data_IF_643428797503
#
_entry.id   IF_643428797503
#
_cell.length_a   1.000
_cell.length_b   1.000
_cell.length_c   1.000
_cell.angle_alpha   90.00
_cell.angle_beta   90.00
_cell.angle_gamma   90.00
#
_symmetry.space_group_name_H-M   'P 1'
#
loop_
_entity.id
_entity.type
_entity.pdbx_description
1 polymer ?
#
# COMPACT_ATOMS: atom_id res chain seq x y z
N UNK A 1 4.57 2.45 1.75
CA UNK A 1 2.64 2.84 1.26
C UNK A 1 2.36 3.95 2.02
N UNK A 2 2.04 4.36 1.04
CA UNK A 2 1.48 5.53 1.62
C UNK A 2 -0.17 5.80 1.74
N UNK A 3 -0.61 6.49 2.52
CA UNK A 3 -2.19 6.60 2.61
C UNK A 3 -2.65 7.96 2.82
N UNK A 4 -3.84 8.54 2.67
CA UNK A 4 -4.17 9.70 3.06
C UNK A 4 -5.49 9.19 3.70
N UNK A 5 -5.90 10.23 4.96
CA UNK A 5 -6.92 10.16 5.50
C UNK A 5 -7.44 11.18 5.88
N UNK A 6 -9.06 11.50 5.03
CA UNK A 6 -9.77 12.63 5.20
C UNK A 6 -10.98 12.85 6.23
N UNK A 7 -10.96 13.42 6.94
CA UNK A 7 -11.69 13.22 8.12
C UNK A 7 -11.40 15.03 8.71
N UNK A 8 -12.58 15.29 9.37
CA UNK A 8 -12.70 16.34 9.99
C UNK A 8 -13.11 16.45 11.55
N UNK A 9 -13.43 15.46 11.80
CA UNK A 9 -12.81 15.23 13.57
C UNK A 9 -11.52 14.82 13.84
N UNK A 10 -10.84 15.92 14.12
CA UNK A 10 -8.86 15.98 14.39
C UNK A 10 -8.69 14.60 15.04
N UNK A 11 -9.29 14.63 16.25
CA UNK A 11 -9.42 13.44 17.51
C UNK A 11 -9.78 12.23 16.82
N UNK A 12 -10.15 11.62 15.95
CA UNK A 12 -9.96 10.62 15.33
C UNK A 12 -9.27 10.33 14.01
N UNK A 13 -8.87 11.76 13.29
CA UNK A 13 -8.02 11.74 12.23
C UNK A 13 -6.72 11.12 13.09
N UNK A 14 -6.41 11.58 14.32
CA UNK A 14 -5.20 11.56 14.36
C UNK A 14 -4.68 10.53 15.20
N UNK A 15 -6.14 9.97 15.65
CA UNK A 15 -6.43 8.33 16.33
C UNK A 15 -5.83 7.50 15.06
N UNK A 16 -6.51 7.32 14.45
CA UNK A 16 -5.97 6.45 12.95
C UNK A 16 -5.04 6.38 12.87
N UNK A 17 -4.60 7.83 12.30
CA UNK A 17 -3.26 8.23 11.63
C UNK A 17 -1.68 7.27 12.65
N UNK A 18 -2.33 7.80 13.87
CA UNK A 18 -0.97 7.00 14.86
C UNK A 18 -0.94 5.45 14.61
N UNK A 19 -2.14 5.28 14.95
CA UNK A 19 -2.39 3.36 14.53
C UNK A 19 -1.67 3.33 13.20
N UNK A 20 -2.15 3.79 12.17
CA UNK A 20 -1.53 3.58 10.88
C UNK A 20 0.37 3.79 10.70
N UNK A 21 0.23 4.76 11.37
CA UNK A 21 1.97 5.24 11.44
C UNK A 21 2.55 4.05 11.86
N UNK A 22 2.27 3.69 13.13
CA UNK A 22 2.58 2.52 14.34
C UNK A 22 2.87 0.76 13.45
N UNK A 23 1.58 1.10 12.35
CA UNK A 23 1.68 -0.56 11.68
C UNK A 23 2.63 -0.20 10.24
N UNK A 24 3.42 0.91 10.22
CA UNK A 24 4.74 0.72 9.34
C UNK A 24 3.83 1.35 7.74
N UNK A 25 2.71 2.53 7.97
CA UNK A 25 2.80 3.21 7.00
C UNK A 25 2.70 4.72 6.46
N UNK A 26 3.31 4.90 5.76
CA UNK A 26 3.00 6.55 5.45
C UNK A 26 1.70 7.17 5.37
N UNK A 27 1.56 8.24 6.33
CA UNK A 27 0.23 8.37 6.50
C UNK A 27 0.57 10.43 6.18
N UNK A 28 -0.40 10.77 5.74
CA UNK A 28 -0.98 12.02 5.27
C UNK A 28 -2.16 12.32 5.92
N UNK A 29 -2.85 13.60 6.26
CA UNK A 29 -4.11 14.05 6.90
C UNK A 29 -4.33 15.00 6.44
N UNK A 30 -6.00 15.28 5.98
CA UNK A 30 -6.84 16.53 5.65
C UNK A 30 -8.07 16.74 6.58
N UNK A 31 -8.35 17.87 6.87
CA UNK A 31 -9.66 17.92 7.36
C UNK A 31 -10.77 18.22 6.45
N UNK A 32 -10.69 18.89 5.37
CA UNK A 32 -10.93 19.22 4.29
C UNK A 32 -11.63 18.70 2.76
N UNK A 33 -11.93 18.77 2.48
CA UNK A 33 -12.35 17.47 1.02
C UNK A 33 -12.30 18.81 0.12
N UNK A 34 -11.66 19.75 -0.39
CA UNK A 34 -11.14 20.59 -1.30
C UNK A 34 -9.95 20.26 -1.01
N UNK A 35 -9.17 20.47 0.25
CA UNK A 35 -7.98 20.31 0.62
C UNK A 35 -7.41 18.62 0.38
N UNK A 36 -8.56 17.87 0.41
CA UNK A 36 -8.01 16.51 0.03
C UNK A 36 -8.17 16.22 -1.72
N UNK A 37 -8.69 17.20 -2.61
CA UNK A 37 -8.70 17.07 -3.80
C UNK A 37 -7.58 17.78 -4.41
N UNK A 38 -7.37 18.71 -3.57
CA UNK A 38 -5.48 19.00 -4.02
C UNK A 38 -4.61 18.14 -3.86
N UNK A 39 -4.15 17.61 -2.04
CA UNK A 39 -3.65 16.36 -2.15
C UNK A 39 -3.43 15.40 -2.78
N UNK A 40 -4.84 14.68 -3.31
CA UNK A 40 -5.01 13.50 -4.30
C UNK A 40 -4.20 13.95 -5.90
N UNK A 41 -4.76 15.29 -6.28
CA UNK A 41 -3.99 15.97 -7.32
C UNK A 41 -2.91 15.67 -7.42
N UNK A 42 -2.11 16.33 -6.82
CA UNK A 42 -0.83 16.31 -6.53
C UNK A 42 0.16 14.93 -6.21
N UNK A 43 -0.11 13.90 -5.58
CA UNK A 43 0.25 13.19 -4.98
C UNK A 43 -0.08 11.60 -5.32
N UNK A 44 0.64 10.81 -4.91
CA UNK A 44 -0.09 9.21 -5.05
C UNK A 44 -0.09 8.79 -3.70
N UNK A 45 -1.12 8.10 -3.98
CA UNK A 45 -1.65 7.07 -2.39
C UNK A 45 -1.91 5.99 -3.25
N UNK A 46 -1.84 4.86 -2.14
CA UNK A 46 -1.67 3.74 -2.07
C UNK A 46 -3.50 3.44 -1.96
N UNK A 47 -3.94 3.85 -0.82
CA UNK A 47 -5.48 4.20 -0.35
C UNK A 47 -5.36 5.23 0.39
N UNK A 48 -6.92 5.49 0.38
CA UNK A 48 -7.14 6.91 0.93
C UNK A 48 -8.40 6.13 1.74
N UNK A 49 -8.40 6.72 3.17
CA UNK A 49 -9.53 6.21 4.01
C UNK A 49 -9.97 7.96 4.24
N UNK A 50 -11.63 7.88 3.76
CA UNK A 50 -12.68 8.73 3.48
C UNK A 50 -13.98 8.79 4.15
N UNK A 51 -14.01 10.08 5.02
CA UNK A 51 -15.00 10.26 5.50
C UNK A 51 -16.14 11.02 4.25
N UNK A 52 -17.34 10.56 4.97
CA UNK A 52 -18.09 11.48 3.32
C UNK A 52 -18.95 12.89 3.89
N UNK A 53 -18.68 12.86 5.10
CA UNK A 53 -19.22 14.21 6.19
C UNK A 53 -17.82 15.20 6.13
N UNK A 54 -17.38 16.02 5.28
CA UNK A 54 -16.74 17.18 5.17
C UNK A 54 -17.17 18.00 5.34
N UNK A 55 -16.46 19.27 5.58
CA UNK A 55 -16.75 20.58 5.41
C UNK A 55 -15.81 20.97 3.85
N UNK A 56 -16.20 21.82 3.35
CA UNK A 56 -15.91 22.63 1.53
C UNK A 56 -16.36 21.48 0.72
N UNK A 57 -16.35 19.98 0.77
CA UNK A 57 -16.59 19.61 -0.17
C UNK A 57 -16.74 17.84 0.45
N UNK A 58 -18.17 17.50 0.19
CA UNK A 58 -18.81 16.10 0.34
C UNK A 58 -18.05 15.01 0.23
N UNK A 59 -17.51 14.09 0.31
CA UNK A 59 -16.76 12.90 0.59
C UNK A 59 -17.07 12.32 -0.29
N UNK A 60 -18.99 11.86 -0.94
CA UNK A 60 -18.80 11.70 -2.38
C UNK A 60 -18.86 12.14 -3.18
N UNK A 61 -18.64 13.30 -3.13
CA UNK A 61 -18.75 14.07 -4.53
C UNK A 61 -16.91 14.42 -4.49
N UNK A 62 -15.83 14.34 -3.75
CA UNK A 62 -14.61 14.11 -3.96
C UNK A 62 -14.41 12.60 -4.57
N UNK A 63 -14.84 11.58 -4.29
CA UNK A 63 -14.85 10.39 -4.77
C UNK A 63 -15.01 10.31 -5.88
N UNK A 64 -16.21 10.91 -6.86
CA UNK A 64 -16.81 10.83 -8.09
C UNK A 64 -15.58 11.61 -8.34
N UNK A 65 -15.13 12.66 -7.74
CA UNK A 65 -13.59 13.56 -8.45
C UNK A 65 -12.40 12.54 -8.73
N UNK A 66 -12.33 12.09 -8.05
CA UNK A 66 -11.10 11.36 -7.68
C UNK A 66 -11.18 10.25 -9.25
N UNK A 67 -12.74 9.46 -8.76
CA UNK A 67 -12.49 8.67 -10.04
C UNK A 67 -12.56 8.81 -11.79
N UNK A 68 -12.71 9.87 -11.65
CA UNK A 68 -12.28 10.76 -13.28
C UNK A 68 -11.05 10.78 -13.77
N UNK A 69 -9.91 10.39 -12.46
CA UNK A 69 -8.69 10.83 -12.91
C UNK A 69 -8.00 9.75 -12.14
N UNK A 70 -8.43 8.63 -11.78
CA UNK A 70 -7.55 7.43 -11.06
C UNK A 70 -8.56 6.15 -10.34
N UNK A 71 -8.76 5.26 -11.03
CA UNK A 71 -9.81 4.01 -10.77
C UNK A 71 -8.31 3.41 -10.25
N UNK A 72 -7.37 3.37 -9.90
CA UNK A 72 -6.32 2.20 -9.19
C UNK A 72 -6.46 2.62 -7.36
N UNK A 73 -6.11 3.89 -7.06
CA UNK A 73 -6.68 4.30 -5.52
C UNK A 73 -7.45 3.58 -4.80
N UNK A 74 -7.10 2.76 -4.15
CA UNK A 74 -8.64 2.38 -3.13
C UNK A 74 -8.69 2.83 -2.23
N UNK A 75 -10.17 3.04 -2.23
CA UNK A 75 -10.98 4.17 -1.21
C UNK A 75 -11.86 3.23 -0.08
N UNK A 76 -11.62 3.11 0.86
CA UNK A 76 -12.02 2.90 2.16
C UNK A 76 -12.89 4.35 2.44
N UNK A 77 -14.16 4.15 2.67
CA UNK A 77 -15.72 5.01 3.10
C UNK A 77 -15.21 4.42 4.76
N UNK A 78 -15.48 5.83 5.59
CA UNK A 78 -15.28 5.31 7.15
C UNK A 78 -16.75 6.68 7.29
N UNK A 79 -17.41 5.92 7.39
CA UNK A 79 -18.47 7.30 8.16
C UNK A 79 -19.59 7.14 8.72
N UNK A 80 -20.84 7.92 9.54
CA UNK A 80 -21.82 7.68 10.40
C UNK A 80 -22.67 7.13 9.92
N UNK A 81 -23.05 7.56 8.10
CA UNK A 81 -23.84 6.94 7.33
C UNK A 81 -24.36 5.38 7.15
N UNK A 82 -25.08 5.01 8.10
CA UNK A 82 -25.32 3.70 8.23
C UNK A 82 -25.90 3.20 7.14
N UNK A 83 -26.98 4.03 6.64
CA UNK A 83 -28.36 3.22 5.70
C UNK A 83 -27.77 2.07 4.77
N UNK A 84 -28.38 1.41 4.62
CA UNK A 84 -27.57 0.58 3.18
C UNK A 84 -27.56 1.25 1.71
N UNK A 85 -28.85 2.45 1.96
CA UNK A 85 -28.67 2.93 0.72
C UNK A 85 -27.39 3.57 0.49
N UNK A 86 -26.71 4.34 1.37
CA UNK A 86 -25.78 4.63 1.30
C UNK A 86 -24.25 4.19 1.29
N UNK A 87 -24.77 2.77 1.67
CA UNK A 87 -23.28 2.26 1.73
C UNK A 87 -23.32 1.62 0.07
N UNK A 88 -24.21 1.03 -0.11
CA UNK A 88 -24.80 0.72 -2.09
C UNK A 88 -24.12 2.00 -3.14
N UNK A 89 -24.70 3.16 -2.52
CA UNK A 89 -24.28 4.42 -3.17
C UNK A 89 -22.84 4.66 -3.38
N UNK A 90 -22.14 4.69 -1.94
CA UNK A 90 -20.42 4.73 -2.24
C UNK A 90 -19.69 3.43 -2.79
N UNK A 91 -20.14 2.59 -2.60
CA UNK A 91 -19.85 0.72 -3.48
C UNK A 91 -19.50 1.25 -5.06
N UNK A 92 -21.14 1.76 -5.31
CA UNK A 92 -21.04 1.60 -6.80
C UNK A 92 -20.67 3.19 -7.38
N UNK A 93 -20.20 4.15 -6.39
CA UNK A 93 -19.54 5.37 -6.88
C UNK A 93 -17.55 4.91 -7.00
N UNK A 94 -17.76 3.94 -6.71
CA UNK A 94 -15.93 3.11 -6.78
C UNK A 94 -15.11 3.12 -5.73
N UNK A 95 -15.90 2.96 -4.14
CA UNK A 95 -15.25 2.85 -3.36
C UNK A 95 -14.85 1.25 -3.52
N UNK A 96 -14.00 1.06 -2.62
CA UNK A 96 -13.45 -0.94 -2.43
C UNK A 96 -14.44 -1.09 -1.44
N UNK A 97 -14.59 -0.20 -0.15
CA UNK A 97 -14.87 -0.70 0.56
C UNK A 97 -15.97 0.02 1.90
N UNK A 98 -16.48 -0.42 2.42
CA UNK A 98 -17.54 1.05 3.46
C UNK A 98 -17.32 0.15 5.08
N UNK A 99 -16.68 1.34 5.86
CA UNK A 99 -17.13 1.40 7.13
C UNK A 99 -18.04 2.52 8.28
N UNK A 100 -18.65 1.65 9.06
CA UNK A 100 -19.65 2.61 9.49
C UNK A 100 -19.21 2.59 11.33
N UNK A 101 -19.24 4.06 11.59
CA UNK A 101 -18.97 4.64 12.82
C UNK A 101 -19.91 4.35 13.52
N UNK A 102 -19.34 4.29 15.00
CA UNK A 102 -18.44 4.04 15.85
C UNK A 102 -17.71 2.53 15.13
N UNK A 103 -16.73 2.52 15.04
CA UNK A 103 -15.71 1.30 14.90
C UNK A 103 -14.66 1.11 15.48
N UNK A 104 -13.92 0.02 15.18
CA UNK A 104 -12.43 -0.53 16.03
C UNK A 104 -11.21 -0.21 15.13
N UNK A 105 -10.32 0.38 15.67
CA UNK A 105 -9.06 0.27 14.77
C UNK A 105 -8.72 -1.04 14.36
N UNK A 106 -8.45 -2.21 14.55
CA UNK A 106 -8.39 -3.33 14.52
C UNK A 106 -8.99 -4.09 13.00
N UNK A 107 -10.10 -3.14 13.04
CA UNK A 107 -11.06 -3.88 12.40
C UNK A 107 -10.70 -2.71 10.91
N UNK A 108 -10.09 -1.93 10.82
CA UNK A 108 -10.08 -0.60 10.23
C UNK A 108 -8.78 -0.68 9.70
N UNK A 109 -7.20 -1.51 10.41
CA UNK A 109 -6.62 -2.07 10.11
C UNK A 109 -6.08 -3.14 9.00
N UNK A 110 -7.19 -4.36 9.84
CA UNK A 110 -7.29 -5.23 8.71
C UNK A 110 -8.26 -4.99 7.18
N UNK A 111 -8.96 -4.07 7.32
CA UNK A 111 -9.62 -4.03 5.80
C UNK A 111 -8.65 -2.87 5.04
N UNK A 112 -7.88 -2.04 5.72
CA UNK A 112 -6.44 -1.20 5.00
C UNK A 112 -5.79 -2.91 4.09
N UNK A 113 -5.48 -3.57 5.33
CA UNK A 113 -4.53 -4.62 4.87
C UNK A 113 -4.89 -5.46 3.76
N UNK A 114 -6.45 -6.04 3.81
CA UNK A 114 -6.87 -6.92 2.63
C UNK A 114 -6.94 -5.87 1.46
N UNK A 115 -7.39 -4.65 1.09
CA UNK A 115 -7.08 -3.98 -0.13
C UNK A 115 -5.97 -3.32 -0.39
N UNK A 116 -5.00 -3.48 0.68
CA UNK A 116 -3.62 -3.03 -0.22
C UNK A 116 -2.79 -4.56 -0.15
N UNK A 117 -3.16 -5.84 0.23
CA UNK A 117 -2.59 -7.28 -0.12
C UNK A 117 -1.89 -7.60 -1.63
N UNK A 118 -3.31 -7.12 -2.45
CA UNK A 118 -2.69 -7.48 -3.95
C UNK A 118 -1.23 -7.04 -4.39
N UNK A 119 -1.00 -5.53 -3.75
CA UNK A 119 0.32 -4.92 -4.50
C UNK A 119 1.34 -5.22 -3.88
N UNK A 120 1.59 -6.19 -2.22
CA UNK A 120 2.57 -6.51 -1.76
C UNK A 120 2.74 -7.90 -2.37
N UNK A 121 1.94 -8.94 -2.54
CA UNK A 121 2.08 -9.90 -4.10
C UNK A 121 2.66 -9.80 -5.17
N UNK A 122 2.13 -8.52 -6.00
CA UNK A 122 2.62 -8.44 -7.01
C UNK A 122 3.76 -7.69 -7.43
N UNK A 123 4.62 -7.02 -6.34
CA UNK A 123 5.43 -6.30 -6.63
C UNK A 123 7.33 -7.25 -6.31
N UNK A 124 6.62 -8.49 -5.41
CA UNK A 124 7.91 -9.51 -4.44
C UNK A 124 7.78 -10.81 -4.83
N UNK A 125 7.31 -10.70 -6.08
CA UNK A 125 7.39 -11.94 -7.09
C UNK A 125 8.63 -12.74 -7.62
N UNK A 126 9.25 -11.30 -8.02
CA UNK A 126 10.62 -11.46 -8.20
C UNK A 126 11.82 -10.60 -8.09
N UNK A 127 12.67 -10.69 -7.65
CA UNK A 127 13.95 -9.90 -7.25
C UNK A 127 14.84 -10.37 -8.34
N UNK A 128 15.06 -9.11 -8.89
CA UNK A 128 16.01 -9.30 -10.19
C UNK A 128 17.39 -8.83 -9.47
N UNK A 129 18.28 -9.31 -9.89
CA UNK A 129 19.53 -8.69 -9.66
C UNK A 129 21.04 -9.57 -10.93
N UNK A 130 21.12 -8.29 -12.04
CA UNK A 130 21.41 -8.58 -13.21
C UNK A 130 20.76 -9.85 -13.53
N UNK A 131 21.66 -11.19 -14.22
CA UNK A 131 21.01 -11.83 -15.07
C UNK A 131 20.08 -12.79 -14.26
N UNK A 132 19.95 -13.00 -12.79
CA UNK A 132 19.53 -13.53 -11.85
C UNK A 132 18.02 -12.86 -11.43
N UNK A 133 16.99 -13.70 -11.41
CA UNK A 133 15.69 -13.51 -11.24
C UNK A 133 15.32 -14.29 -10.30
N UNK A 134 14.91 -14.09 -9.39
CA UNK A 134 14.36 -15.02 -7.37
C UNK A 134 12.96 -14.84 -7.30
N UNK A 135 11.82 -15.99 -7.58
CA UNK A 135 11.09 -16.08 -7.25
C UNK A 135 10.90 -15.91 -5.69
N UNK A 136 10.10 -15.47 -4.66
CA UNK A 136 9.95 -14.63 -3.70
C UNK A 136 9.14 -16.05 -2.85
N UNK A 137 7.54 -16.62 -4.01
CA UNK A 137 7.17 -17.61 -3.16
C UNK A 137 7.55 -18.73 -3.50
N UNK A 138 8.26 -19.13 -4.40
CA UNK A 138 8.93 -20.72 -4.62
C UNK A 138 9.90 -20.42 -4.08
N UNK A 139 10.74 -19.67 -3.87
CA UNK A 139 11.73 -19.42 -3.15
C UNK A 139 13.07 -20.30 -4.08
N UNK A 140 12.86 -19.91 -5.25
CA UNK A 140 13.80 -20.34 -6.17
C UNK A 140 14.36 -19.05 -7.36
N UNK A 141 15.43 -19.34 -7.45
CA UNK A 141 16.48 -18.74 -8.15
C UNK A 141 16.68 -19.05 -10.05
N UNK A 142 16.48 -18.22 -10.61
CA UNK A 142 16.60 -18.78 -11.82
C UNK A 142 17.44 -18.27 -12.64
N UNK A 143 18.17 -18.30 -13.54
CA UNK A 143 19.60 -17.56 -14.36
C UNK A 143 18.78 -17.50 -15.92
N UNK A 144 18.32 -16.44 -16.39
CA UNK A 144 17.70 -15.97 -18.07
C UNK A 144 17.71 -17.19 -18.81
N UNK A 145 18.86 -18.43 -18.56
CA UNK A 145 18.54 -19.32 -19.66
C UNK A 145 18.15 -20.66 -19.29
N UNK A 146 16.69 -20.56 -19.71
CA UNK A 146 16.12 -22.38 -19.25
C UNK A 146 17.12 -23.22 -19.21
N UNK A 147 17.41 -24.39 -17.99
CA UNK A 147 17.99 -25.73 -17.86
C UNK A 147 19.18 -25.82 -17.42
N UNK A 148 18.94 -25.87 -15.87
CA UNK A 148 19.65 -26.75 -15.45
C UNK A 148 19.38 -26.88 -13.59
N UNK A 149 19.10 -27.99 -13.23
CA UNK A 149 18.84 -28.36 -12.37
C UNK A 149 20.37 -28.84 -11.29
N UNK A 150 21.08 -27.82 -11.00
CA UNK A 150 21.95 -28.45 -9.97
C UNK A 150 22.02 -27.76 -8.95
N UNK A 151 22.87 -28.58 -8.03
CA UNK A 151 23.06 -28.10 -6.03
C UNK A 151 23.63 -26.88 -5.81
N UNK A 152 23.98 -26.08 -6.92
CA UNK A 152 24.21 -24.93 -6.35
C UNK A 152 23.29 -23.92 -6.47
N UNK A 153 21.93 -23.94 -6.72
CA UNK A 153 21.05 -23.50 -5.76
C UNK A 153 21.01 -23.04 -4.40
N UNK A 154 21.30 -24.12 -3.64
CA UNK A 154 21.07 -23.60 -1.97
C UNK A 154 22.16 -22.66 -1.63
N UNK A 155 23.31 -22.79 -1.90
CA UNK A 155 24.73 -21.70 -2.43
C UNK A 155 24.43 -20.48 -2.26
N UNK A 156 23.70 -20.19 -3.50
CA UNK A 156 22.90 -19.08 -3.83
C UNK A 156 21.94 -18.42 -2.63
N UNK A 157 21.22 -19.04 -2.30
CA UNK A 157 20.26 -18.90 -1.22
C UNK A 157 20.88 -18.03 0.06
N UNK A 158 21.98 -18.87 0.32
CA UNK A 158 22.78 -18.43 1.93
C UNK A 158 23.42 -17.15 2.17
N UNK A 159 23.58 -16.74 0.60
CA UNK A 159 24.20 -15.26 0.53
C UNK A 159 23.64 -14.34 -0.14
N UNK A 160 22.08 -14.87 -0.38
CA UNK A 160 21.05 -13.28 -0.38
C UNK A 160 20.59 -13.10 0.66
N UNK A 161 20.32 -14.06 1.48
CA UNK A 161 19.37 -13.88 2.66
C UNK A 161 20.63 -13.58 3.79
N UNK A 162 21.96 -13.80 3.72
CA UNK A 162 22.97 -13.20 4.50
C UNK A 162 23.07 -11.90 4.28
N UNK A 163 22.66 -11.67 3.08
CA UNK A 163 23.10 -10.08 2.47
C UNK A 163 21.69 -9.17 3.37
N UNK A 164 20.80 -9.94 3.02
CA UNK A 164 19.77 -8.93 3.29
C UNK A 164 19.28 -8.60 5.07
N UNK A 165 20.08 -9.22 5.44
CA UNK A 165 20.09 -9.26 7.02
C UNK A 165 21.19 -8.53 7.54
N UNK A 166 22.05 -8.17 6.65
CA UNK A 166 22.95 -6.97 7.19
C UNK A 166 22.85 -5.45 6.64
N UNK A 167 22.14 -5.18 6.37
CA UNK A 167 21.77 -3.90 5.11
C UNK A 167 20.25 -3.65 5.74
N UNK A 168 20.23 -4.16 6.84
CA UNK A 168 18.27 -3.16 7.25
C UNK A 168 17.83 -2.31 7.94
N UNK A 169 18.93 -1.37 6.79
CA UNK A 169 18.77 0.05 6.93
C UNK A 169 17.59 0.22 5.15
N UNK A 170 16.63 1.15 5.75
CA UNK A 170 15.52 1.55 4.70
C UNK A 170 16.64 2.49 3.99
N UNK A 171 16.36 1.88 2.64
CA UNK A 171 17.12 3.04 1.51
C UNK A 171 16.61 2.05 -0.02
N UNK A 172 15.41 2.82 -0.79
CA UNK A 172 15.32 2.47 -2.56
C UNK A 172 15.73 1.28 -2.99
N UNK A 173 14.83 0.77 -3.54
CA UNK A 173 15.35 -0.57 -4.31
C UNK A 173 16.20 -0.25 -5.23
N UNK A 174 17.16 0.73 -5.35
CA UNK A 174 18.66 0.92 -6.31
C UNK A 174 19.81 0.68 -6.04
N UNK A 175 19.96 0.52 -4.65
CA UNK A 175 21.36 0.73 -4.58
C UNK A 175 21.70 -0.79 -3.37
N UNK A 176 21.13 -1.71 -3.70
CA UNK A 176 21.15 -3.34 -3.61
C UNK A 176 22.26 -4.42 -4.57
N UNK A 177 23.17 -3.33 -5.31
CA UNK A 177 23.74 -4.44 -6.23
C UNK A 177 25.01 -3.05 -6.24
N UNK A 178 25.49 -3.33 -5.23
CA UNK A 178 27.30 -2.96 -4.63
C UNK A 178 27.15 -4.09 -4.03
N UNK A 179 28.11 -5.05 -5.50
CA UNK A 179 28.98 -6.02 -4.31
C UNK A 179 29.43 -7.64 -5.50
N UNK A 180 28.90 -7.59 -6.54
CA UNK A 180 29.12 -8.55 -7.94
C UNK A 180 30.77 -8.02 -8.80
N UNK A 181 31.39 -7.93 -7.27
CA UNK A 181 33.17 -7.61 -8.24
C UNK A 181 33.21 -9.71 -8.16
N UNK A 182 33.26 -10.01 -9.52
CA UNK A 182 34.10 -11.65 -9.55
C UNK A 182 35.54 -11.45 -9.10
N UNK A 183 35.82 -12.31 -8.03
CA UNK A 183 37.32 -13.00 -8.38
C UNK A 183 37.41 -14.47 -8.79
N UNK A 184 38.44 -13.52 -9.61
CA UNK A 184 38.26 -15.28 -10.65
C UNK A 184 39.27 -15.85 -10.05
N UNK A 185 39.30 -17.18 -9.53
CA UNK A 185 40.20 -18.44 -9.08
C UNK A 185 39.46 -19.91 -9.57
#
# INVERSE_FOLDING_TARGET
MRLLIVEDEKQICDMVAKSLYAAGYEVDTCYDGKEALECILSENYDLIVLDLNLPGMDGMELLKELRKYNDETKVLILSARGQIADKVEGLDAGANDYMEKPFHLQELEARIRSLTRRKFVQNDICLKCGEIKFDTIKREACKGRAGSTDKKREWYFGIFTYQYRQTGESGGADRACVGCHGRQL
#
